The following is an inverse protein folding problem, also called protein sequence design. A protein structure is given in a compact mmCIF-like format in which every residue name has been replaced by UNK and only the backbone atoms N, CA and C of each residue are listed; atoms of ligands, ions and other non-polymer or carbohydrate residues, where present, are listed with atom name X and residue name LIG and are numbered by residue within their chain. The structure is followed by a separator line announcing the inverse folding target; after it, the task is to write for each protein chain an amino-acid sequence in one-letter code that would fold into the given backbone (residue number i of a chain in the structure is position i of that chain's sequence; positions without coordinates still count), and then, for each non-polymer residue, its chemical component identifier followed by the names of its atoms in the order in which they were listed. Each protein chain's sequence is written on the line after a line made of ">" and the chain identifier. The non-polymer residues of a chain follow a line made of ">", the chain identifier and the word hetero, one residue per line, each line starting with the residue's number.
data_IF_051351065235
#
_entry.id   IF_051351065235
#
_cell.length_a   1.000
_cell.length_b   1.000
_cell.length_c   1.000
_cell.angle_alpha   90.00
_cell.angle_beta   90.00
_cell.angle_gamma   90.00
#
_symmetry.space_group_name_H-M   'P 1'
#
loop_
_entity.id
_entity.type
_entity.pdbx_description
1 polymer ?
#
# COMPACT_ATOMS: atom_id res chain seq x y z
N UNK A 1 -6.11 -3.45 -28.73
CA UNK A 1 -7.04 -4.06 -27.49
C UNK A 1 -6.26 -3.82 -25.81
N UNK A 2 -5.39 -3.86 -25.83
CA UNK A 2 -4.11 -3.78 -24.32
C UNK A 2 -4.13 -2.08 -24.11
N UNK A 3 -4.11 -1.30 -25.38
CA UNK A 3 -3.83 0.05 -24.73
C UNK A 3 -5.18 0.78 -24.43
N UNK A 4 -6.37 0.02 -24.65
CA UNK A 4 -7.97 0.74 -24.66
C UNK A 4 -7.86 0.15 -22.98
N UNK A 5 -7.37 -1.17 -23.00
CA UNK A 5 -7.33 -1.48 -21.05
C UNK A 5 -7.04 -0.78 -20.59
N UNK A 6 -5.53 0.45 -20.90
CA UNK A 6 -4.89 1.40 -20.24
C UNK A 6 -6.09 2.42 -19.70
N UNK A 7 -6.08 3.09 -20.75
CA UNK A 7 -7.01 4.29 -20.87
C UNK A 7 -8.49 4.13 -20.19
N UNK A 8 -9.17 3.01 -19.79
CA UNK A 8 -10.02 2.38 -19.17
C UNK A 8 -9.81 2.12 -17.37
N UNK A 9 -8.64 1.64 -17.73
CA UNK A 9 -7.95 1.83 -16.16
C UNK A 9 -7.61 3.76 -15.66
N UNK A 10 -7.10 4.11 -16.35
CA UNK A 10 -7.03 5.84 -16.06
C UNK A 10 -8.43 5.96 -15.92
N UNK A 11 -9.35 5.52 -16.47
CA UNK A 11 -10.50 6.42 -16.96
C UNK A 11 -11.24 6.15 -14.83
N UNK A 12 -11.16 4.96 -14.69
CA UNK A 12 -11.31 4.16 -13.56
C UNK A 12 -11.01 4.52 -12.49
N UNK A 13 -9.63 5.10 -11.94
CA UNK A 13 -9.21 5.23 -11.63
C UNK A 13 -9.31 6.98 -10.69
N UNK A 14 -9.91 7.89 -11.71
CA UNK A 14 -10.28 9.37 -12.34
C UNK A 14 -11.40 9.27 -11.64
N UNK A 15 -12.11 8.47 -11.88
CA UNK A 15 -13.60 7.61 -11.33
C UNK A 15 -13.72 7.84 -10.14
N UNK A 16 -12.98 6.98 -9.61
CA UNK A 16 -13.00 6.39 -8.46
C UNK A 16 -12.23 7.75 -7.22
N UNK A 17 -11.46 8.27 -7.55
CA UNK A 17 -10.80 9.44 -7.14
C UNK A 17 -12.05 10.70 -6.79
N UNK A 18 -12.69 10.57 -8.22
CA UNK A 18 -13.65 11.76 -8.01
C UNK A 18 -15.25 11.58 -6.91
N UNK A 19 -15.43 10.14 -6.98
CA UNK A 19 -16.36 9.21 -5.75
C UNK A 19 -16.11 9.68 -4.51
N UNK A 20 -14.54 9.22 -3.99
CA UNK A 20 -13.97 9.52 -2.64
C UNK A 20 -14.34 11.17 -2.16
N UNK A 21 -13.95 12.05 -3.24
CA UNK A 21 -14.02 13.21 -2.90
C UNK A 21 -15.70 13.79 -2.63
N UNK A 22 -16.34 13.59 -3.56
CA UNK A 22 -17.60 13.46 -3.35
C UNK A 22 -18.03 13.07 -1.95
N UNK A 23 -17.61 11.81 -1.65
CA UNK A 23 -18.16 11.53 -0.40
C UNK A 23 -17.71 12.71 0.97
N UNK A 24 -16.38 12.71 0.71
CA UNK A 24 -16.09 13.65 1.95
C UNK A 24 -16.86 14.84 2.11
N UNK A 25 -17.23 15.34 0.94
CA UNK A 25 -18.26 16.35 1.00
C UNK A 25 -20.13 16.04 1.88
N UNK A 26 -20.00 14.97 1.87
CA UNK A 26 -21.35 14.65 2.38
C UNK A 26 -21.75 14.77 3.89
N UNK A 27 -22.48 15.71 4.30
CA UNK A 27 -23.02 15.57 5.64
C UNK A 27 -23.08 14.50 6.50
N UNK A 28 -22.84 13.78 7.46
CA UNK A 28 -22.97 12.68 8.25
C UNK A 28 -24.47 12.70 8.76
N UNK A 29 -25.52 13.08 8.54
CA UNK A 29 -26.67 13.34 8.53
C UNK A 29 -27.18 12.99 7.34
N UNK A 30 -27.13 12.28 6.26
CA UNK A 30 -28.08 11.61 5.40
C UNK A 30 -28.21 10.31 5.22
N UNK A 31 -29.57 9.61 5.74
CA UNK A 31 -29.55 8.40 6.18
C UNK A 31 -29.78 7.52 4.61
N UNK A 32 -29.20 7.73 3.51
CA UNK A 32 -28.99 6.86 2.65
C UNK A 32 -27.99 7.17 1.11
N UNK A 33 -26.80 6.87 1.25
CA UNK A 33 -25.49 7.22 0.68
C UNK A 33 -25.46 5.57 -0.05
N UNK A 34 -25.71 5.75 -1.39
CA UNK A 34 -25.19 4.46 -2.02
C UNK A 34 -23.45 5.01 -2.33
N UNK A 35 -22.44 4.02 -1.79
CA UNK A 35 -21.00 3.81 -2.28
C UNK A 35 -21.24 3.10 -3.84
N UNK A 36 -21.89 2.81 -4.75
CA UNK A 36 -21.68 2.31 -5.72
C UNK A 36 -20.50 2.45 -6.98
N UNK A 37 -20.37 3.49 -6.96
CA UNK A 37 -19.60 4.47 -7.80
C UNK A 37 -18.47 3.97 -7.48
N UNK A 38 -17.67 4.22 -5.81
CA UNK A 38 -16.77 4.13 -5.67
C UNK A 38 -16.48 2.65 -5.66
N UNK A 39 -17.63 1.34 -5.46
CA UNK A 39 -17.84 0.28 -5.60
C UNK A 39 -17.25 -0.76 -7.07
N UNK A 40 -17.89 0.25 -7.97
CA UNK A 40 -17.87 0.18 -9.66
C UNK A 40 -16.43 -0.05 -10.10
N UNK A 41 -16.12 1.51 -9.52
CA UNK A 41 -14.80 1.74 -10.41
C UNK A 41 -13.76 0.81 -9.71
N UNK A 42 -13.61 0.77 -8.21
CA UNK A 42 -12.54 -0.30 -6.95
C UNK A 42 -12.90 -1.53 -8.48
N UNK A 43 -14.17 -2.12 -9.03
CA UNK A 43 -14.25 -3.19 -9.40
C UNK A 43 -13.82 -3.60 -11.02
N UNK A 44 -13.81 -2.40 -11.50
CA UNK A 44 -12.96 -2.41 -12.60
C UNK A 44 -11.74 -2.19 -13.14
N UNK A 45 -11.22 -1.13 -11.86
CA UNK A 45 -9.33 -1.10 -11.57
C UNK A 45 -8.93 -2.59 -10.83
N UNK A 46 -9.54 -3.67 -10.50
CA UNK A 46 -9.05 -4.81 -9.93
C UNK A 46 -9.60 -5.66 -11.13
N UNK A 47 -10.70 -5.10 -11.62
CA UNK A 47 -11.03 -6.54 -12.90
C UNK A 47 -9.82 -6.46 -13.82
N UNK A 48 -9.45 -5.04 -14.09
CA UNK A 48 -8.22 -4.91 -15.35
C UNK A 48 -7.14 -5.45 -14.85
N UNK A 49 -6.54 -4.98 -13.24
CA UNK A 49 -5.15 -5.46 -13.10
C UNK A 49 -4.88 -7.00 -13.21
N UNK A 50 -6.16 -8.06 -12.67
CA UNK A 50 -6.04 -8.91 -12.69
C UNK A 50 -6.39 -9.88 -13.63
N UNK A 51 -6.75 -9.39 -14.35
CA UNK A 51 -7.15 -10.27 -16.21
C UNK A 51 -6.14 -9.98 -16.87
N UNK A 52 -4.69 -9.10 -16.37
CA UNK A 52 -3.62 -8.95 -17.26
C UNK A 52 -2.51 -8.95 -16.63
N UNK A 53 -1.44 -9.63 -17.65
CA UNK A 53 -0.15 -9.46 -16.97
C UNK A 53 0.79 -7.99 -17.43
N UNK A 54 1.25 -7.84 -15.93
CA UNK A 54 1.99 -6.85 -15.94
C UNK A 54 2.32 -5.90 -17.52
N UNK A 55 3.86 -6.99 -17.99
CA UNK A 55 4.21 -6.70 -19.12
C UNK A 55 3.89 -6.33 -20.24
N UNK A 56 2.19 -6.96 -20.46
CA UNK A 56 1.52 -6.97 -21.62
C UNK A 56 1.09 -5.49 -21.55
N UNK A 57 0.39 -5.24 -20.53
CA UNK A 57 0.22 -3.56 -20.56
C UNK A 57 0.95 -2.60 -20.69
N UNK A 58 1.52 -2.79 -19.96
CA UNK A 58 3.61 -2.32 -20.04
C UNK A 58 4.18 -1.90 -20.81
N UNK A 59 3.90 -3.52 -21.55
CA UNK A 59 4.59 -2.75 -23.16
C UNK A 59 3.63 -2.28 -24.28
N UNK A 60 2.50 -2.05 -23.95
CA UNK A 60 1.40 -1.68 -24.68
C UNK A 60 1.48 0.09 -24.33
N UNK A 61 1.50 0.27 -23.18
CA UNK A 61 1.54 1.79 -22.77
C UNK A 61 2.80 2.20 -21.62
N UNK A 62 3.25 2.12 -21.83
CA UNK A 62 4.50 2.80 -20.81
C UNK A 62 4.04 3.78 -19.42
N UNK A 63 2.71 4.14 -19.56
CA UNK A 63 2.15 4.88 -18.35
C UNK A 63 1.42 3.80 -17.72
N UNK A 64 1.51 2.39 -17.83
CA UNK A 64 1.01 1.62 -17.01
C UNK A 64 1.45 1.25 -15.65
N UNK A 65 2.69 1.43 -15.45
CA UNK A 65 3.19 1.46 -14.85
C UNK A 65 3.06 2.74 -13.58
N UNK A 66 3.00 3.84 -13.71
CA UNK A 66 2.14 4.59 -12.65
C UNK A 66 1.14 5.02 -12.54
N UNK A 67 0.01 4.52 -13.48
CA UNK A 67 -1.31 3.95 -13.59
C UNK A 67 -1.71 3.22 -12.44
N UNK A 68 -0.94 1.71 -12.52
CA UNK A 68 -0.93 0.88 -11.72
C UNK A 68 -0.61 1.25 -9.72
N UNK A 69 0.49 1.98 -9.88
CA UNK A 69 0.58 3.08 -8.38
C UNK A 69 -0.56 3.81 -7.94
N UNK A 70 -0.41 4.66 -9.05
CA UNK A 70 -2.11 5.63 -8.51
C UNK A 70 -3.50 4.85 -8.14
N UNK A 71 -3.40 3.59 -8.90
CA UNK A 71 -4.80 2.72 -8.85
C UNK A 71 -4.85 1.89 -7.59
N UNK A 72 -3.48 1.11 -7.11
CA UNK A 72 -3.36 0.89 -5.12
C UNK A 72 -3.72 1.86 -4.57
N UNK A 73 -2.68 2.96 -5.17
CA UNK A 73 -3.42 4.24 -3.92
C UNK A 73 -4.51 4.53 -3.81
N UNK A 74 -5.11 4.60 -4.30
CA UNK A 74 -6.73 4.65 -4.92
C UNK A 74 -7.64 3.92 -4.33
N UNK A 75 -7.45 2.61 -3.82
CA UNK A 75 -8.26 1.64 -3.49
C UNK A 75 -7.36 1.48 -2.00
N UNK A 76 -5.78 1.83 -1.49
CA UNK A 76 -5.66 2.09 -0.20
C UNK A 76 -6.59 3.32 0.48
N UNK A 77 -7.26 4.19 -0.28
CA UNK A 77 -7.81 5.29 0.48
C UNK A 77 -9.07 5.04 0.65
N UNK A 78 -9.59 4.02 -0.27
CA UNK A 78 -10.88 3.25 0.32
C UNK A 78 -10.75 2.17 2.16
N UNK A 79 -9.62 1.70 2.11
CA UNK A 79 -9.83 1.22 3.36
C UNK A 79 -10.20 2.32 4.08
N UNK A 80 -10.01 3.52 4.35
CA UNK A 80 -10.42 4.57 5.79
C UNK A 80 -11.80 4.98 4.97
N UNK A 81 -12.85 3.99 4.21
CA UNK A 81 -13.88 4.69 4.10
C UNK A 81 -15.15 4.58 5.02
N UNK A 82 -16.40 5.51 5.04
CA UNK A 82 -16.80 5.77 6.46
C UNK A 82 -17.77 4.48 6.70
N UNK A 83 -18.12 3.64 5.19
CA UNK A 83 -18.55 2.54 5.51
C UNK A 83 -17.60 1.41 5.47
N UNK A 84 -18.19 -0.17 5.88
CA UNK A 84 -17.73 -0.71 6.35
C UNK A 84 -17.56 -1.81 5.26
N UNK A 85 -18.88 -2.25 4.52
CA UNK A 85 -18.53 -2.71 3.24
C UNK A 85 -17.75 -2.43 2.35
N UNK A 86 -17.64 -1.20 2.22
CA UNK A 86 -16.55 -0.60 1.13
C UNK A 86 -15.17 -1.07 1.99
N UNK A 87 -14.93 -0.87 2.94
CA UNK A 87 -13.51 -1.05 3.82
C UNK A 87 -13.00 -2.49 3.41
N UNK A 88 -14.04 -3.34 3.75
CA UNK A 88 -13.65 -4.94 3.37
C UNK A 88 -13.60 -4.89 2.11
N UNK A 89 -14.65 -4.70 1.35
CA UNK A 89 -14.29 -4.81 -0.04
C UNK A 89 -12.58 -4.10 -1.05
N UNK A 90 -12.26 -3.20 -0.05
CA UNK A 90 -11.20 -2.72 -0.46
C UNK A 90 -10.05 -3.19 -0.54
N UNK A 91 -10.15 -4.12 1.29
CA UNK A 91 -9.18 -4.71 1.33
C UNK A 91 -8.90 -6.17 1.00
N UNK A 92 -10.40 -6.78 -0.38
CA UNK A 92 -9.85 -7.87 -0.54
C UNK A 92 -9.53 -7.52 -1.77
N UNK A 93 -9.81 -6.38 -2.65
CA UNK A 93 -9.40 -5.90 -3.44
C UNK A 93 -8.00 -5.57 -4.13
N UNK A 94 -7.02 -5.14 -2.48
CA UNK A 94 -5.74 -5.06 -2.45
C UNK A 94 -5.66 -6.45 -2.25
N UNK A 95 -5.69 -7.62 -1.68
CA UNK A 95 -5.22 -8.32 -1.61
C UNK A 95 -5.33 -9.16 -3.23
N UNK A 96 -5.82 -9.37 -3.54
CA UNK A 96 -6.68 -9.89 -4.93
C UNK A 96 -5.34 -9.23 -5.94
N UNK A 97 -5.28 -8.09 -6.07
CA UNK A 97 -4.39 -6.85 -7.15
C UNK A 97 -3.04 -7.94 -6.56
N UNK A 98 -2.31 -7.50 -5.13
CA UNK A 98 -1.05 -7.87 -5.01
C UNK A 98 -1.10 -9.37 -5.27
N UNK A 99 -1.93 -10.62 -4.79
CA UNK A 99 -1.72 -11.82 -5.07
C UNK A 99 -1.52 -11.96 -6.31
N UNK A 100 -2.14 -11.03 -7.59
CA UNK A 100 -2.17 -11.16 -8.93
C UNK A 100 -0.80 -10.70 -9.60
N UNK A 101 -0.34 -9.86 -9.12
CA UNK A 101 1.14 -9.24 -8.90
C UNK A 101 2.54 -10.09 -8.36
N UNK A 102 1.97 -11.02 -7.60
CA UNK A 102 3.20 -11.96 -6.64
C UNK A 102 3.30 -13.13 -7.79
N UNK A 103 1.96 -13.58 -8.37
CA UNK A 103 2.22 -14.51 -8.81
C UNK A 103 2.30 -14.32 -10.43
N UNK A 104 2.13 -13.46 -11.23
CA UNK A 104 3.28 -12.82 -11.99
C UNK A 104 4.77 -12.76 -12.10
N UNK A 105 5.46 -13.18 -10.75
CA UNK A 105 6.59 -13.05 -9.94
C UNK A 105 7.31 -11.35 -9.99
N UNK A 106 6.16 -10.38 -9.81
CA UNK A 106 6.22 -9.05 -9.60
C UNK A 106 6.57 -8.16 -8.13
N UNK A 107 7.31 -9.15 -7.26
CA UNK A 107 7.53 -9.42 -6.15
C UNK A 107 8.08 -7.95 -5.55
N UNK A 108 9.24 -7.22 -6.68
CA UNK A 108 9.63 -5.77 -6.03
C UNK A 108 8.70 -4.44 -6.05
N UNK A 109 7.80 -4.93 -7.40
CA UNK A 109 6.86 -3.38 -7.21
C UNK A 109 5.76 -3.96 -6.28
N UNK A 110 5.19 -5.20 -5.53
CA UNK A 110 4.54 -5.21 -4.65
C UNK A 110 4.79 -4.32 -3.22
N UNK A 111 6.58 -4.97 -2.86
CA UNK A 111 7.24 -4.17 -1.98
C UNK A 111 7.09 -2.62 -2.22
N UNK A 112 7.26 -2.06 -3.53
CA UNK A 112 7.37 -0.59 -3.40
C UNK A 112 6.38 0.30 -3.12
N UNK A 113 5.65 -0.64 -3.49
CA UNK A 113 3.64 -0.26 -3.35
C UNK A 113 3.40 0.05 -2.45
N UNK A 114 4.08 -0.90 -1.19
CA UNK A 114 3.71 -0.74 0.13
C UNK A 114 4.38 -0.34 1.03
N UNK A 115 5.74 -0.04 0.19
CA UNK A 115 6.56 0.40 1.29
C UNK A 115 6.10 2.55 1.34
N UNK A 116 6.16 2.55 0.02
CA UNK A 116 5.14 3.79 -0.83
C UNK A 116 4.44 4.21 0.71
N UNK A 117 2.93 3.05 0.69
CA UNK A 117 1.85 4.04 1.33
C UNK A 117 2.23 3.71 2.68
N UNK A 118 3.35 3.01 3.64
CA UNK A 118 4.13 3.30 4.64
C UNK A 118 4.32 4.84 4.59
N UNK A 119 5.22 5.30 3.80
CA UNK A 119 6.00 6.43 3.73
C UNK A 119 5.35 7.99 3.36
N UNK A 120 4.23 7.16 3.00
CA UNK A 120 2.90 8.39 2.65
C UNK A 120 2.41 9.42 3.87
N UNK A 121 2.22 8.77 5.05
CA UNK A 121 2.11 9.25 6.27
C UNK A 121 0.72 9.70 6.54
N UNK A 122 -0.39 8.91 5.51
CA UNK A 122 -1.32 8.51 4.99
C UNK A 122 -2.06 8.20 6.40
N UNK A 123 -3.27 8.20 6.82
CA UNK A 123 -4.38 7.88 7.59
C UNK A 123 -3.87 6.47 7.92
N UNK A 124 -4.58 6.08 9.72
CA UNK A 124 -3.33 5.23 10.41
C UNK A 124 -3.90 3.59 9.68
N UNK A 125 -5.36 3.41 9.31
CA UNK A 125 -5.91 2.07 8.74
C UNK A 125 -5.23 1.74 7.45
N UNK A 126 -4.76 2.90 6.60
CA UNK A 126 -4.38 2.72 5.02
C UNK A 126 -2.57 1.79 5.92
N UNK A 127 -2.02 2.75 6.42
CA UNK A 127 -0.66 2.42 6.93
C UNK A 127 -0.54 1.05 7.46
N UNK A 128 -1.40 1.01 8.59
CA UNK A 128 -1.53 -0.62 9.22
C UNK A 128 -2.18 -1.61 8.08
N UNK A 129 -2.56 -1.28 6.96
CA UNK A 129 -3.03 -2.39 6.46
C UNK A 129 -1.72 -2.64 4.95
N UNK A 130 -1.09 -1.37 5.05
CA UNK A 130 0.37 -2.03 3.91
C UNK A 130 1.20 -2.62 4.78
N UNK A 131 1.55 -2.18 6.17
CA UNK A 131 2.32 -2.51 6.87
C UNK A 131 2.30 -4.41 7.15
N UNK A 132 1.08 -4.64 7.59
CA UNK A 132 0.74 -6.18 7.98
C UNK A 132 1.44 -6.53 6.40
N UNK A 133 0.68 -6.55 5.46
CA UNK A 133 1.25 -6.99 4.05
C UNK A 133 2.62 -6.98 3.84
N UNK A 134 3.74 -6.08 4.18
CA UNK A 134 4.71 -6.40 4.18
C UNK A 134 5.59 -6.86 4.69
N UNK A 135 5.26 -6.98 6.10
CA UNK A 135 6.00 -7.65 7.12
C UNK A 135 5.51 -9.18 6.96
N UNK A 136 4.64 -9.53 6.01
CA UNK A 136 4.52 -10.96 5.95
C UNK A 136 5.07 -11.23 4.47
N UNK A 137 5.40 -10.44 3.66
CA UNK A 137 5.19 -10.32 2.19
C UNK A 137 7.09 -10.59 2.42
N UNK A 138 7.52 -9.85 2.56
CA UNK A 138 9.53 -9.22 3.10
C UNK A 138 10.56 -10.50 2.98
N UNK A 139 10.17 -11.35 3.55
CA UNK A 139 10.54 -12.70 3.57
C UNK A 139 10.78 -13.80 2.11
N UNK A 140 9.95 -13.49 1.42
CA UNK A 140 10.16 -13.88 -0.37
C UNK A 140 10.75 -12.94 -1.11
N UNK A 141 11.09 -12.00 -0.83
CA UNK A 141 12.67 -11.33 -1.46
C UNK A 141 13.85 -11.85 -1.42
N UNK A 142 14.34 -11.69 -2.82
CA UNK A 142 15.73 -12.53 -2.95
C UNK A 142 16.62 -11.22 -1.79
N UNK A 143 17.42 -12.21 -1.12
CA UNK A 143 18.39 -11.30 -0.08
C UNK A 143 19.29 -9.93 -1.09
N UNK A 144 19.93 -9.96 -1.98
CA UNK A 144 20.27 -8.87 -2.70
C UNK A 144 18.74 -7.89 -2.86
N UNK A 145 18.24 -8.23 -2.84
CA UNK A 145 16.96 -6.62 -3.27
C UNK A 145 16.48 -6.16 -2.07
N UNK A 146 16.47 -7.38 -1.07
CA UNK A 146 16.27 -6.92 0.33
C UNK A 146 17.27 -5.47 0.97
N UNK A 147 18.65 -5.70 0.83
CA UNK A 147 19.33 -4.81 1.14
C UNK A 147 19.01 -3.09 0.26
N UNK A 148 18.74 -3.02 -1.28
CA UNK A 148 18.37 -1.86 -1.86
C UNK A 148 16.82 -1.57 -0.77
N UNK A 149 15.76 -2.16 -0.56
CA UNK A 149 14.41 -1.97 -0.37
C UNK A 149 14.71 -0.99 1.61
N UNK A 150 15.79 -2.13 2.15
CA UNK A 150 15.95 -1.69 4.01
C UNK A 150 15.92 -0.77 4.02
N UNK A 151 16.40 -0.11 3.47
CA UNK A 151 17.23 1.74 3.73
C UNK A 151 15.54 2.21 3.63
N UNK A 152 14.74 2.25 2.55
CA UNK A 152 13.65 2.86 2.33
C UNK A 152 12.30 2.29 3.53
N UNK A 153 12.41 0.83 3.30
CA UNK A 153 11.94 0.48 4.89
C UNK A 153 11.92 0.86 6.16
N UNK A 154 13.56 0.84 6.50
CA UNK A 154 13.60 1.65 8.18
C UNK A 154 13.29 3.34 7.72
N UNK A 155 13.22 4.00 6.59
CA UNK A 155 12.60 5.43 6.69
C UNK A 155 11.67 4.95 6.97
N UNK A 156 10.75 4.33 5.84
CA UNK A 156 8.64 4.17 6.43
C UNK A 156 8.64 3.91 7.77
N UNK A 157 8.99 2.84 8.38
CA UNK A 157 9.40 2.81 9.96
C UNK A 157 9.45 3.54 10.90
N UNK A 158 10.48 4.88 10.42
CA UNK A 158 10.99 6.24 11.17
C UNK A 158 9.36 6.68 11.52
N UNK A 159 8.96 7.11 10.40
CA UNK A 159 7.98 8.29 9.75
C UNK A 159 6.62 7.42 10.84
N UNK A 160 6.37 6.26 10.67
CA UNK A 160 5.57 5.57 11.40
C UNK A 160 5.75 5.51 12.76
N UNK A 161 6.99 5.19 13.30
CA UNK A 161 6.67 5.31 14.84
C UNK A 161 6.70 6.50 15.73
N UNK A 162 6.68 7.80 14.62
CA UNK A 162 6.94 9.08 15.28
C UNK A 162 5.22 9.34 15.21
N UNK A 163 4.72 8.16 15.16
CA UNK A 163 2.80 8.32 15.20
C UNK A 163 2.40 8.06 16.26
N UNK A 164 1.61 9.11 17.19
CA UNK A 164 1.22 8.72 18.63
C UNK A 164 -0.08 7.86 18.41
N UNK A 165 -0.88 7.84 17.38
CA UNK A 165 -1.58 7.04 17.41
C UNK A 165 -1.52 5.22 17.81
N UNK A 166 -2.40 4.97 18.95
CA UNK A 166 -2.16 3.62 19.36
C UNK A 166 -2.21 2.59 18.60
N UNK A 167 -3.02 2.38 17.78
CA UNK A 167 -3.56 1.72 16.31
C UNK A 167 -2.29 1.04 15.93
N UNK A 168 -1.52 2.42 15.15
CA UNK A 168 -0.43 2.61 14.60
C UNK A 168 1.01 1.87 15.52
N UNK A 169 0.97 2.30 16.95
CA UNK A 169 1.82 1.87 17.86
C UNK A 169 1.85 0.32 18.44
N UNK A 170 0.40 -0.16 18.22
CA UNK A 170 -0.07 -1.78 18.61
C UNK A 170 0.68 -2.66 17.60
N UNK A 171 0.40 -1.82 15.85
CA UNK A 171 0.65 -2.50 14.52
C UNK A 171 2.12 -2.45 14.63
N UNK A 172 3.17 -1.88 14.94
CA UNK A 172 4.65 -1.97 15.07
C UNK A 172 5.00 -2.81 16.14
N UNK A 173 4.41 -2.93 17.55
CA UNK A 173 5.20 -4.02 18.15
C UNK A 173 4.42 -5.40 17.75
N UNK A 174 3.33 -5.66 17.03
CA UNK A 174 2.85 -6.36 16.23
C UNK A 174 3.64 -7.36 15.30
N UNK A 175 4.14 -6.54 14.24
CA UNK A 175 4.86 -6.72 13.00
C UNK A 175 5.96 -6.14 12.70
N UNK A 176 6.91 -5.63 13.57
CA UNK A 176 8.43 -5.52 13.60
C UNK A 176 8.84 -6.54 13.94
N UNK A 177 8.71 -7.06 14.47
CA UNK A 177 9.54 -8.52 15.03
C UNK A 177 9.71 -9.37 13.50
N UNK A 178 8.45 -9.78 12.68
CA UNK A 178 8.68 -10.42 11.63
C UNK A 178 9.08 -9.61 10.71
N UNK A 179 9.30 -8.04 10.59
CA UNK A 179 9.97 -7.62 9.36
C UNK A 179 11.71 -7.54 9.94
N UNK A 180 12.14 -7.41 11.16
CA UNK A 180 13.62 -7.59 11.46
C UNK A 180 14.19 -8.75 11.49
N UNK A 181 13.57 -9.63 11.76
CA UNK A 181 14.17 -11.11 11.25
C UNK A 181 14.23 -11.43 10.06
N UNK A 182 13.98 -10.84 9.10
CA UNK A 182 14.04 -10.70 7.44
C UNK A 182 15.24 -9.84 7.19
N UNK A 183 14.99 -8.55 7.55
CA UNK A 183 15.81 -7.47 7.40
C UNK A 183 17.09 -7.31 7.99
N UNK A 184 17.27 -7.77 9.20
CA UNK A 184 18.82 -7.70 10.08
C UNK A 184 19.73 -8.26 9.88
N UNK A 185 19.40 -9.61 9.63
CA UNK A 185 20.61 -10.63 8.85
C UNK A 185 21.42 -10.25 7.40
N UNK A 186 20.24 -9.66 7.27
CA UNK A 186 20.62 -9.30 5.68
C UNK A 186 21.06 -7.95 5.31
N UNK A 187 20.81 -6.87 6.37
CA UNK A 187 21.46 -5.50 6.30
C UNK A 187 22.52 -5.16 7.12
N UNK A 188 23.33 -6.52 7.95
CA UNK A 188 24.53 -6.39 8.95
C UNK A 188 25.68 -5.84 8.31
N UNK A 189 25.52 -5.94 7.22
CA UNK A 189 26.85 -5.04 7.34
C UNK A 189 26.47 -4.10 6.78
N UNK A 190 25.35 -3.68 6.18
CA UNK A 190 24.92 -1.86 5.84
C UNK A 190 25.28 -1.24 7.28
N UNK A 191 26.00 0.02 7.23
CA UNK A 191 25.71 0.84 8.12
C UNK A 191 25.20 2.02 7.48
N UNK A 192 24.02 2.39 7.91
CA UNK A 192 22.84 3.10 7.45
C UNK A 192 22.49 3.88 8.43
N UNK A 193 22.68 5.67 7.70
CA UNK A 193 22.05 6.19 9.17
C UNK A 193 20.45 6.14 9.43
N UNK A 194 19.39 5.67 8.55
CA UNK A 194 18.44 5.08 8.69
C UNK A 194 17.92 4.03 9.95
N UNK A 195 19.23 3.40 9.97
CA UNK A 195 18.89 2.26 11.03
C UNK A 195 19.32 3.23 12.36
N UNK A 196 20.17 3.71 12.59
CA UNK A 196 20.42 5.16 13.74
C UNK A 196 19.05 6.21 13.84
N UNK A 197 18.75 6.88 12.58
CA UNK A 197 17.40 7.59 13.20
C UNK A 197 16.19 6.81 13.49
N UNK A 198 15.99 5.03 13.06
CA UNK A 198 14.44 4.46 13.78
C UNK A 198 15.35 4.12 15.18
N UNK A 199 16.09 4.08 15.51
CA UNK A 199 16.81 3.69 16.88
C UNK A 199 16.44 4.90 17.76
N UNK A 200 17.29 6.07 17.10
CA UNK A 200 16.53 7.61 18.31
C UNK A 200 15.29 7.64 18.56
N UNK A 201 14.49 7.40 17.41
CA UNK A 201 12.88 7.76 17.48
C UNK A 201 12.12 6.46 18.34
N UNK A 202 12.75 5.45 18.33
CA UNK A 202 12.59 4.54 18.90
C UNK A 202 13.21 4.43 20.79
N UNK A 203 14.33 4.85 21.00
CA UNK A 203 14.53 5.80 22.27
C UNK A 203 13.24 6.62 23.26
N UNK A 204 13.30 7.69 21.92
CA UNK A 204 12.41 8.77 22.48
C UNK A 204 11.03 8.46 22.80
N UNK A 205 10.35 7.42 22.14
CA UNK A 205 9.12 6.49 22.50
C UNK A 205 9.57 5.81 24.00
N UNK A 206 10.46 5.69 24.26
CA UNK A 206 10.74 4.91 25.34
C UNK A 206 10.87 5.70 27.07
N UNK A 207 11.23 6.98 26.42
CA UNK A 207 11.66 8.24 27.37
C UNK A 207 13.20 7.67 28.06
N UNK A 208 14.06 7.18 27.01
CA UNK A 208 15.21 7.14 27.57
C UNK A 208 16.22 8.26 27.45
#
# INVERSE_FOLDING_TARGET
>A
MAAAKVERLERAINALETALKANDLVPPNRKIVSYDKERNACTEIRGIIISNDFNTLYKADRRYGDLLTKAVEAVFKMVNHVDQDIRTYAEESLDAVLRSLLLGFYHSRVLVLLITEIGRNVAARSIICAFRRLAQLIHFSKCNRVVSYGVHILSALTVMLKRPEESIQSAIITYAGLLFDTLGPRMRSQHSEKAYDLYCVAAENLDL
#
